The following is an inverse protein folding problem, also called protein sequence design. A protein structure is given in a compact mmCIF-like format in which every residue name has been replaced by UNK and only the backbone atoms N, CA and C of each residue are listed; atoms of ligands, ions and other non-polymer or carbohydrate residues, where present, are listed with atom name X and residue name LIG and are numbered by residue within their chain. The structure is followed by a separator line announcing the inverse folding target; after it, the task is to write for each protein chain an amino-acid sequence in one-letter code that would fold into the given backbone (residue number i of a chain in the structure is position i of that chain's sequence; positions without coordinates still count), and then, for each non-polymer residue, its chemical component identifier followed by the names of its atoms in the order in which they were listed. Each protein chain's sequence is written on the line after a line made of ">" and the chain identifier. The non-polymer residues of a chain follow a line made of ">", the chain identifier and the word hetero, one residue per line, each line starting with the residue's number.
data_IF_894556719617
#
_entry.id   IF_894556719617
#
_cell.length_a   1.000
_cell.length_b   1.000
_cell.length_c   1.000
_cell.angle_alpha   90.00
_cell.angle_beta   90.00
_cell.angle_gamma   90.00
#
_symmetry.space_group_name_H-M   'P 1'
#
loop_
_entity.id
_entity.type
_entity.pdbx_description
1 polymer ?
#
# COMPACT_ATOMS: atom_id res chain seq x y z
N UNK A 1 21.92 -18.55 0.38
CA UNK A 1 22.30 -18.86 -0.81
C UNK A 1 23.11 -17.21 -1.26
N UNK A 2 23.55 -16.72 -2.13
CA UNK A 2 24.60 -15.85 -2.90
C UNK A 2 23.50 -15.42 -3.89
N UNK A 3 22.68 -14.01 -3.69
CA UNK A 3 21.49 -13.39 -4.42
C UNK A 3 22.50 -12.48 -5.34
N UNK A 4 22.53 -13.00 -6.94
CA UNK A 4 23.71 -12.24 -7.09
C UNK A 4 22.54 -11.47 -7.78
N UNK A 5 23.07 -10.30 -7.97
CA UNK A 5 21.99 -8.91 -7.79
C UNK A 5 22.70 -8.88 -9.63
N UNK A 6 21.77 -7.92 -10.40
CA UNK A 6 21.95 -7.77 -12.08
C UNK A 6 22.14 -6.14 -11.95
N UNK A 7 23.20 -5.53 -12.51
CA UNK A 7 22.84 -4.00 -13.25
C UNK A 7 21.91 -3.75 -14.08
N UNK A 8 21.00 -2.43 -13.52
CA UNK A 8 19.57 -2.06 -14.34
C UNK A 8 20.07 -1.14 -15.57
N UNK A 9 21.05 -1.01 -15.53
CA UNK A 9 21.95 -0.25 -16.57
C UNK A 9 22.14 -1.88 -18.20
N UNK A 10 23.46 -2.19 -17.70
CA UNK A 10 23.75 -2.95 -18.36
C UNK A 10 23.60 -4.82 -18.49
N UNK A 11 22.94 -4.73 -17.92
CA UNK A 11 22.51 -5.93 -17.25
C UNK A 11 23.55 -7.54 -16.60
N UNK A 12 24.46 -6.83 -16.77
CA UNK A 12 25.83 -7.56 -15.87
C UNK A 12 25.16 -8.05 -14.03
N UNK A 13 25.65 -8.94 -14.07
CA UNK A 13 25.95 -9.32 -12.62
C UNK A 13 27.01 -8.61 -11.86
N UNK A 14 26.31 -7.98 -10.87
CA UNK A 14 26.26 -7.18 -9.73
C UNK A 14 27.56 -7.82 -8.70
N UNK A 15 28.40 -7.54 -7.89
CA UNK A 15 28.59 -7.51 -6.77
C UNK A 15 28.13 -5.99 -5.88
N UNK A 16 27.22 -5.98 -5.17
CA UNK A 16 26.87 -5.03 -4.07
C UNK A 16 27.54 -4.73 -2.81
N UNK A 17 28.54 -5.28 -2.53
CA UNK A 17 29.46 -5.58 -1.81
C UNK A 17 31.14 -4.61 -2.37
N UNK A 18 30.82 -4.10 -3.51
CA UNK A 18 31.76 -3.51 -3.96
C UNK A 18 31.80 -1.98 -3.49
N UNK A 19 32.88 -1.38 -3.24
CA UNK A 19 32.95 0.12 -3.02
C UNK A 19 32.21 1.27 -4.05
N UNK A 20 32.20 -0.12 -5.53
CA UNK A 20 31.99 0.73 -7.10
C UNK A 20 30.39 0.81 -7.25
N UNK A 21 29.74 -0.21 -6.48
CA UNK A 21 28.26 -0.44 -6.75
C UNK A 21 27.19 0.85 -5.64
N UNK A 22 26.45 1.07 -6.68
CA UNK A 22 25.29 2.13 -6.60
C UNK A 22 24.26 1.69 -6.35
N UNK A 23 23.76 1.81 -5.27
CA UNK A 23 21.91 1.14 -4.98
C UNK A 23 21.36 2.30 -4.80
N UNK A 24 20.03 3.03 -5.49
CA UNK A 24 19.65 4.09 -5.68
C UNK A 24 18.29 3.77 -5.28
N UNK A 25 17.89 3.85 -3.83
CA UNK A 25 16.10 3.94 -3.73
C UNK A 25 15.11 5.37 -4.36
N UNK A 26 14.40 4.78 -5.22
CA UNK A 26 13.65 5.61 -5.40
C UNK A 26 12.03 5.68 -4.82
N UNK A 27 11.43 6.56 -4.07
CA UNK A 27 10.54 6.59 -3.23
C UNK A 27 9.47 7.52 -4.60
N UNK A 28 7.87 7.07 -4.82
CA UNK A 28 7.23 7.06 -5.81
C UNK A 28 5.69 6.87 -5.13
N UNK A 29 4.99 8.26 -5.55
CA UNK A 29 3.85 8.66 -4.70
C UNK A 29 4.53 9.47 -3.53
N UNK A 30 4.43 11.05 -4.13
CA UNK A 30 4.05 12.30 -2.78
C UNK A 30 2.60 12.41 -3.51
N UNK A 31 1.65 12.25 -2.44
CA UNK A 31 0.34 12.90 -3.16
C UNK A 31 -0.03 14.08 -2.53
N UNK A 32 -0.13 15.17 -3.61
CA UNK A 32 -0.20 16.00 -4.01
C UNK A 32 -1.21 16.72 -2.87
N UNK A 33 -2.14 16.15 -2.28
CA UNK A 33 -3.13 16.65 -0.97
C UNK A 33 -2.48 16.31 0.24
N UNK A 34 -1.15 15.91 0.46
CA UNK A 34 -0.78 15.46 1.63
C UNK A 34 0.65 15.93 2.01
N UNK A 35 -0.05 17.37 1.78
CA UNK A 35 1.42 18.67 2.31
C UNK A 35 1.54 18.95 4.11
N UNK A 36 1.30 17.82 4.64
CA UNK A 36 1.08 17.26 6.11
C UNK A 36 2.48 17.04 6.55
N UNK A 37 2.60 17.02 7.84
CA UNK A 37 3.98 16.13 8.21
C UNK A 37 4.25 15.02 8.09
N UNK A 38 3.72 14.24 7.97
CA UNK A 38 3.66 12.91 7.05
C UNK A 38 3.99 12.53 5.36
N UNK A 39 5.62 12.89 5.41
CA UNK A 39 6.07 13.09 3.93
C UNK A 39 5.65 12.12 2.66
N UNK A 40 5.29 10.68 3.56
CA UNK A 40 5.83 9.41 2.57
C UNK A 40 4.28 8.60 3.37
N UNK A 41 3.51 8.93 2.25
CA UNK A 41 1.96 8.03 2.60
C UNK A 41 2.02 6.44 1.36
N UNK A 42 2.76 6.68 0.89
CA UNK A 42 2.63 5.09 0.03
C UNK A 42 4.42 4.44 0.27
N UNK A 43 4.08 3.21 0.51
CA UNK A 43 5.78 2.99 0.78
C UNK A 43 6.37 2.33 -0.47
N UNK A 44 5.43 2.30 -1.39
CA UNK A 44 6.23 1.88 -2.76
C UNK A 44 7.17 2.36 -3.30
N UNK A 45 8.71 1.60 -2.57
CA UNK A 45 10.10 2.10 -3.21
C UNK A 45 10.89 1.08 -4.28
N UNK A 46 10.51 1.74 -5.26
CA UNK A 46 11.98 0.89 -6.28
C UNK A 46 13.23 1.12 -6.07
N UNK A 47 14.19 -0.42 -5.55
CA UNK A 47 14.92 -0.12 -5.59
C UNK A 47 16.06 -0.60 -7.24
N UNK A 48 16.67 0.40 -7.28
CA UNK A 48 17.65 0.36 -8.44
C UNK A 48 18.94 -0.03 -7.97
N UNK A 49 19.93 -1.04 -8.91
CA UNK A 49 21.21 -1.17 -8.62
C UNK A 49 21.62 -0.80 -9.82
N UNK A 50 23.42 -0.30 -9.84
CA UNK A 50 24.19 -0.12 -10.60
C UNK A 50 25.74 -0.78 -10.38
N UNK A 51 26.31 -1.54 -10.77
CA UNK A 51 28.04 -2.04 -10.76
C UNK A 51 28.68 -0.37 -10.99
N UNK A 52 28.41 0.91 -10.76
CA UNK A 52 29.29 2.09 -11.59
C UNK A 52 28.58 3.00 -11.61
N UNK A 53 29.12 4.48 -10.80
CA UNK A 53 28.42 5.73 -10.70
C UNK A 53 28.00 6.30 -12.86
N UNK A 54 29.04 6.03 -13.25
CA UNK A 54 28.37 6.39 -14.74
C UNK A 54 27.08 5.57 -15.34
N UNK A 55 27.22 4.16 -14.82
CA UNK A 55 26.12 3.62 -15.37
C UNK A 55 24.77 4.24 -14.39
N UNK A 56 24.65 4.35 -13.59
CA UNK A 56 23.85 4.96 -13.06
C UNK A 56 23.45 6.22 -13.79
N UNK A 57 24.16 7.16 -13.78
CA UNK A 57 24.00 8.59 -14.81
C UNK A 57 23.38 8.25 -16.22
N UNK A 58 24.09 7.17 -16.80
CA UNK A 58 23.67 7.22 -18.17
C UNK A 58 22.18 6.83 -18.13
N UNK A 59 21.83 5.96 -17.13
CA UNK A 59 20.37 5.37 -16.89
C UNK A 59 19.54 6.30 -16.94
N UNK A 60 19.69 7.44 -15.63
CA UNK A 60 18.78 8.41 -15.27
C UNK A 60 19.13 9.49 -16.23
N UNK A 61 20.08 9.88 -17.55
CA UNK A 61 19.74 10.54 -18.50
C UNK A 61 19.41 10.07 -19.88
N UNK A 62 18.97 8.66 -19.70
CA UNK A 62 18.16 8.00 -21.07
C UNK A 62 16.72 7.70 -20.94
N UNK A 63 16.55 7.03 -19.87
CA UNK A 63 15.66 6.97 -19.12
C UNK A 63 14.64 7.58 -18.27
N UNK A 64 13.38 8.04 -19.29
CA UNK A 64 11.94 8.42 -17.83
C UNK A 64 12.10 7.09 -17.20
N UNK A 65 12.10 7.63 -15.71
CA UNK A 65 11.62 6.58 -14.96
C UNK A 65 10.24 5.65 -14.96
N UNK A 66 10.41 4.60 -15.08
CA UNK A 66 9.70 3.45 -15.97
C UNK A 66 8.11 3.99 -15.31
N UNK A 67 7.27 3.94 -16.03
CA UNK A 67 5.65 4.39 -15.30
C UNK A 67 6.14 3.40 -14.03
N UNK A 68 4.89 3.98 -13.10
CA UNK A 68 5.06 3.44 -11.76
C UNK A 68 4.40 2.13 -12.12
N UNK A 69 4.63 0.63 -11.58
CA UNK A 69 4.19 0.00 -11.44
C UNK A 69 3.04 -0.02 -10.45
N UNK A 70 1.34 0.43 -10.96
CA UNK A 70 0.38 0.21 -10.24
C UNK A 70 0.36 -1.24 -9.23
N UNK A 71 1.01 -1.05 -7.84
CA UNK A 71 0.68 -2.00 -6.76
C UNK A 71 -0.80 -2.24 -7.09
N UNK A 72 -1.13 -3.45 -7.55
CA UNK A 72 -2.08 -4.22 -7.65
C UNK A 72 -2.64 -4.16 -6.43
N UNK A 73 -3.29 -3.12 -5.96
CA UNK A 73 -4.09 -2.56 -4.96
C UNK A 73 -4.77 -3.72 -4.00
N UNK A 74 -4.25 -4.51 -3.88
CA UNK A 74 -5.07 -5.61 -3.48
C UNK A 74 -6.20 -5.72 -2.69
N UNK A 75 -7.23 -6.00 -3.95
CA UNK A 75 -8.74 -5.95 -3.14
C UNK A 75 -8.94 -6.69 -1.91
N UNK A 76 -8.27 -6.73 -0.90
CA UNK A 76 -8.04 -7.53 0.32
C UNK A 76 -8.97 -6.59 1.49
N UNK A 77 -9.17 -5.16 0.78
CA UNK A 77 -10.40 -4.58 1.43
C UNK A 77 -12.00 -4.90 1.07
N UNK A 78 -12.27 -5.97 0.73
CA UNK A 78 -13.68 -5.91 0.08
C UNK A 78 -14.28 -6.93 1.32
N UNK A 79 -13.87 -8.21 1.84
CA UNK A 79 -14.92 -9.24 2.51
C UNK A 79 -15.17 -9.07 3.47
N UNK A 80 -13.91 -8.64 4.37
CA UNK A 80 -14.20 -8.17 6.04
C UNK A 80 -14.79 -7.10 5.94
N UNK A 81 -14.51 -6.22 5.36
CA UNK A 81 -15.45 -4.38 5.67
C UNK A 81 -16.79 -5.07 5.33
N UNK A 82 -17.21 -5.84 4.20
CA UNK A 82 -18.90 -5.91 4.04
C UNK A 82 -18.79 -6.90 5.31
N UNK A 83 -18.38 -8.07 5.40
CA UNK A 83 -18.46 -8.37 6.98
C UNK A 83 -18.80 -7.67 8.02
N UNK A 84 -18.05 -7.41 8.18
CA UNK A 84 -18.33 -6.19 9.48
C UNK A 84 -19.62 -5.36 9.53
N UNK A 85 -19.62 -4.29 8.49
CA UNK A 85 -21.15 -3.62 8.62
C UNK A 85 -22.19 -4.36 8.26
N UNK A 86 -22.22 -5.79 7.78
CA UNK A 86 -23.63 -6.64 8.07
C UNK A 86 -23.70 -7.15 9.43
N UNK A 87 -22.18 -7.28 10.13
CA UNK A 87 -22.52 -7.28 11.82
C UNK A 87 -23.57 -6.90 12.62
N UNK A 88 -22.96 -5.49 12.53
CA UNK A 88 -23.70 -4.18 12.76
C UNK A 88 -24.73 -3.69 12.50
N UNK A 89 -25.27 -4.23 11.21
CA UNK A 89 -26.43 -4.05 10.64
C UNK A 89 -27.33 -4.38 11.31
N UNK A 90 -26.93 -6.17 11.85
CA UNK A 90 -28.01 -7.15 12.40
C UNK A 90 -28.41 -6.61 13.90
N UNK A 91 -27.16 -6.71 14.47
CA UNK A 91 -27.10 -6.15 15.85
C UNK A 91 -27.94 -4.81 16.01
N UNK A 92 -28.11 -3.88 15.03
CA UNK A 92 -28.95 -2.90 15.09
C UNK A 92 -30.43 -2.86 15.01
N UNK A 93 -30.50 -3.85 13.69
CA UNK A 93 -31.52 -4.22 13.54
C UNK A 93 -32.50 -5.23 14.94
N UNK A 94 -31.80 -5.91 15.64
CA UNK A 94 -31.99 -6.86 16.55
C UNK A 94 -32.39 -6.11 17.70
N UNK A 95 -31.81 -4.48 18.23
CA UNK A 95 -31.74 -3.79 19.30
C UNK A 95 -33.21 -2.83 18.91
N UNK A 96 -33.40 -3.08 17.49
CA UNK A 96 -34.41 -1.94 17.10
C UNK A 96 -35.82 -2.64 17.52
N UNK A 97 -35.78 -4.08 17.30
CA UNK A 97 -36.76 -4.88 17.31
C UNK A 97 -37.02 -5.12 18.97
N UNK A 98 -36.10 -5.42 19.43
CA UNK A 98 -35.96 -5.70 20.93
C UNK A 98 -36.52 -4.63 21.87
N UNK A 99 -36.39 -3.21 21.47
CA UNK A 99 -36.78 -1.84 22.20
C UNK A 99 -38.47 -1.89 21.71
N UNK A 100 -38.61 -2.09 20.36
CA UNK A 100 -39.94 -2.40 20.00
C UNK A 100 -40.81 -2.55 20.62
N UNK A 101 -40.39 -4.54 20.57
CA UNK A 101 -41.18 -5.31 21.62
C UNK A 101 -41.38 -5.16 23.00
N UNK A 102 -40.27 -4.80 23.63
CA UNK A 102 -40.45 -4.44 25.01
C UNK A 102 -41.24 -3.05 25.26
N UNK A 103 -41.26 -2.00 24.50
CA UNK A 103 -42.26 -0.92 24.65
C UNK A 103 -43.65 -1.20 24.02
N UNK A 104 -43.89 -2.43 23.08
CA UNK A 104 -45.06 -2.94 23.44
C UNK A 104 -46.03 -3.53 24.37
N UNK A 105 -45.19 -4.45 25.28
CA UNK A 105 -45.45 -4.85 26.09
C UNK A 105 -45.93 -4.46 27.12
N UNK A 106 -44.84 -2.94 27.18
CA UNK A 106 -45.05 -2.19 28.46
C UNK A 106 -46.53 -1.57 28.15
N UNK A 107 -47.04 -1.18 27.44
CA UNK A 107 -48.06 -0.36 26.86
C UNK A 107 -49.55 -1.10 26.87
N UNK A 108 -49.17 -2.85 26.60
CA UNK A 108 -50.04 -3.91 27.03
C UNK A 108 -50.24 -4.38 28.07
N UNK A 109 -49.59 -3.79 29.12
CA UNK A 109 -49.52 -4.37 30.80
C UNK A 109 -49.97 -3.22 31.64
N UNK A 110 -49.66 -1.92 31.14
CA UNK A 110 -50.14 -0.73 31.44
C UNK A 110 -51.78 -0.59 31.17
N UNK A 111 -52.15 -0.97 29.95
CA UNK A 111 -53.55 -0.62 29.88
C UNK A 111 -54.47 -1.70 29.92
#
# INVERSE_FOLDING_TARGET
>A
MATSHRCDHCRATIDTSSDAAMIVNVHRRVDDDEWGDSWFSDSAKDTFRFCSQPHLAAYMGRETLPPPVRGDDGDEGSVATVLGCLLVGLVVVALLVGAGYGFLALVTDVL
#
